data_IF_039904918835
#
_entry.id   IF_039904918835
#
_cell.length_a   1.000
_cell.length_b   1.000
_cell.length_c   1.000
_cell.angle_alpha   90.00
_cell.angle_beta   90.00
_cell.angle_gamma   90.00
#
_symmetry.space_group_name_H-M   'P 1'
#
loop_
_entity.id
_entity.type
_entity.pdbx_description
1 polymer ?
#
# COMPACT_ATOMS: atom_id res chain seq x y z
N UNK A 1 7.52 -5.67 -2.36
CA UNK A 1 7.16 -6.18 -3.59
C UNK A 1 7.15 -4.26 -4.57
N UNK A 2 7.13 -4.67 -5.24
CA UNK A 2 7.80 -3.68 -6.45
C UNK A 2 7.13 -3.85 -7.86
N UNK A 3 7.53 -3.04 -8.45
CA UNK A 3 7.01 -2.55 -10.20
C UNK A 3 6.96 -3.53 -11.16
N UNK A 4 7.23 -4.93 -10.18
CA UNK A 4 7.13 -6.09 -11.68
C UNK A 4 6.04 -6.54 -11.50
N UNK A 5 4.99 -6.15 -10.97
CA UNK A 5 3.58 -6.38 -10.88
C UNK A 5 2.64 -5.82 -11.57
N UNK A 6 1.49 -6.08 -11.81
CA UNK A 6 0.23 -4.90 -12.33
C UNK A 6 0.76 -3.88 -11.64
N UNK A 7 0.27 -2.83 -12.90
CA UNK A 7 0.50 -1.38 -12.53
C UNK A 7 -0.74 -0.58 -11.32
N UNK A 8 -1.40 -1.50 -10.98
CA UNK A 8 -2.51 -1.14 -9.82
C UNK A 8 -2.20 -1.84 -8.84
N UNK A 9 -1.45 -1.30 -7.67
CA UNK A 9 -0.75 -1.84 -6.35
C UNK A 9 -1.70 -2.56 -5.66
N UNK A 10 -3.59 -2.13 -5.62
CA UNK A 10 -4.64 -2.87 -4.92
C UNK A 10 -5.01 -4.38 -5.63
N UNK A 11 -4.85 -4.21 -7.01
CA UNK A 11 -4.83 -5.34 -8.14
C UNK A 11 -4.14 -6.56 -7.61
N UNK A 12 -2.53 -6.08 -7.84
CA UNK A 12 -1.52 -6.82 -6.87
C UNK A 12 -1.41 -7.51 -5.55
N UNK A 13 -1.72 -6.48 -4.37
CA UNK A 13 -1.94 -6.89 -3.08
C UNK A 13 -3.44 -7.78 -3.68
N UNK A 14 -4.32 -7.52 -4.25
CA UNK A 14 -5.59 -8.92 -4.70
C UNK A 14 -4.80 -10.16 -5.03
N UNK A 15 -3.76 -10.28 -5.62
CA UNK A 15 -3.53 -11.36 -6.40
C UNK A 15 -2.14 -12.17 -5.05
N UNK A 16 -1.83 -11.02 -4.10
CA UNK A 16 -0.95 -11.64 -3.30
C UNK A 16 -1.59 -12.00 -2.08
N UNK A 17 -2.39 -11.50 -2.03
CA UNK A 17 -4.02 -12.26 -0.69
C UNK A 17 -4.38 -13.66 -1.33
N UNK A 18 -4.58 -13.94 -2.56
CA UNK A 18 -5.21 -14.91 -3.24
C UNK A 18 -4.72 -15.45 -4.34
N UNK A 19 -3.40 -15.80 -4.38
CA UNK A 19 -2.71 -16.59 -5.31
C UNK A 19 -2.94 -17.84 -5.70
N UNK A 20 -3.61 -17.54 -7.26
CA UNK A 20 -4.14 -18.49 -7.80
C UNK A 20 -3.48 -20.15 -7.52
N UNK A 21 -1.59 -19.56 -8.63
CA UNK A 21 -0.65 -21.02 -8.41
C UNK A 21 -0.25 -21.03 -7.44
N UNK A 22 0.12 -20.64 -6.36
CA UNK A 22 0.59 -20.96 -4.98
C UNK A 22 -0.27 -20.59 -3.78
N UNK A 23 -1.41 -21.51 -3.31
CA UNK A 23 -2.18 -20.59 -2.44
C UNK A 23 -1.43 -20.71 -1.37
N UNK A 24 -0.53 -21.53 -0.84
CA UNK A 24 0.52 -21.89 0.21
C UNK A 24 0.96 -20.73 0.62
N UNK A 25 1.14 -19.67 -0.66
CA UNK A 25 2.23 -18.39 -0.29
C UNK A 25 1.40 -17.53 0.08
N UNK A 26 -0.31 -17.60 -0.02
CA UNK A 26 -0.99 -16.23 0.15
C UNK A 26 -0.47 -15.74 1.39
N UNK A 27 -0.51 -14.18 1.10
CA UNK A 27 0.30 -13.05 2.74
C UNK A 27 -1.73 -12.67 3.18
N UNK A 28 -1.31 -12.17 4.01
CA UNK A 28 -2.28 -11.35 4.77
C UNK A 28 -2.06 -9.87 4.45
N UNK A 29 -3.38 -8.86 4.44
CA UNK A 29 -3.64 -8.09 3.47
C UNK A 29 -2.30 -6.53 4.17
N UNK A 30 -2.19 -7.23 5.51
CA UNK A 30 -1.25 -6.15 6.33
C UNK A 30 0.07 -6.21 6.30
N UNK A 31 0.37 -7.90 5.47
CA UNK A 31 1.69 -8.36 5.53
C UNK A 31 2.30 -7.54 3.88
N UNK A 32 1.30 -8.10 2.93
CA UNK A 32 1.40 -7.05 1.93
C UNK A 32 1.57 -5.77 1.88
N UNK A 33 0.65 -5.09 2.65
CA UNK A 33 0.96 -3.37 3.10
C UNK A 33 2.38 -2.94 3.39
N UNK A 34 2.87 -3.75 4.44
CA UNK A 34 4.10 -3.71 4.66
C UNK A 34 5.15 -4.31 3.99
N UNK A 35 4.76 -4.77 2.92
CA UNK A 35 5.80 -5.07 1.86
C UNK A 35 5.87 -3.95 0.79
N UNK A 36 4.64 -3.31 1.09
CA UNK A 36 4.85 -1.82 -0.08
C UNK A 36 5.56 -0.97 0.77
N UNK A 37 5.28 -0.77 2.26
CA UNK A 37 5.86 -0.03 3.16
C UNK A 37 7.18 0.03 3.57
N UNK A 38 7.36 -0.24 4.86
CA UNK A 38 8.27 -1.04 5.88
C UNK A 38 9.74 -1.87 4.96
N UNK A 39 8.76 -2.47 4.20
CA UNK A 39 9.81 -3.41 3.50
C UNK A 39 10.39 -3.00 2.26
N UNK A 40 10.14 -2.12 1.62
CA UNK A 40 10.41 -1.81 0.27
C UNK A 40 11.64 -0.62 0.79
N UNK A 41 11.15 0.36 2.19
CA UNK A 41 12.11 0.80 3.03
C UNK A 41 13.60 0.54 3.06
N UNK A 42 13.34 -0.53 3.64
CA UNK A 42 14.33 -1.34 4.10
C UNK A 42 15.06 -1.65 2.98
N UNK A 43 14.42 -2.18 1.71
CA UNK A 43 14.89 -2.73 0.34
C UNK A 43 16.09 -1.56 0.06
N UNK A 44 15.62 -0.22 0.12
CA UNK A 44 16.27 0.58 -0.28
C UNK A 44 17.28 1.53 1.05
N UNK A 45 17.76 0.42 1.95
CA UNK A 45 18.54 1.47 2.89
C UNK A 45 17.91 2.72 3.80
N UNK A 46 16.34 2.85 3.71
CA UNK A 46 16.20 3.86 4.47
C UNK A 46 14.80 3.78 5.42
N UNK A 47 15.10 2.36 5.70
CA UNK A 47 14.14 2.07 7.29
C UNK A 47 14.10 2.66 8.55
N UNK A 48 14.59 3.92 8.45
CA UNK A 48 15.56 4.78 9.68
C UNK A 48 14.65 5.85 9.00
N UNK A 49 14.01 6.54 7.86
CA UNK A 49 13.36 7.60 7.60
C UNK A 49 12.05 8.02 6.89
N UNK A 50 11.84 6.64 6.42
CA UNK A 50 10.66 6.18 5.70
C UNK A 50 9.53 4.74 5.86
N UNK A 51 8.74 4.93 5.14
CA UNK A 51 7.68 3.57 5.59
C UNK A 51 6.83 3.08 6.83
N UNK A 52 7.36 4.11 7.40
CA UNK A 52 6.18 3.97 8.65
C UNK A 52 5.64 5.27 9.20
N UNK A 53 4.50 5.44 9.62
CA UNK A 53 4.01 5.98 10.40
C UNK A 53 4.58 6.54 11.77
N UNK A 54 5.32 7.06 12.17
CA UNK A 54 6.22 7.60 13.08
C UNK A 54 7.00 8.71 13.56
N UNK A 55 6.92 9.36 14.75
CA UNK A 55 7.79 10.18 15.13
C UNK A 55 9.10 10.39 14.83
N UNK A 56 9.61 11.59 14.09
CA UNK A 56 10.94 11.46 13.35
C UNK A 56 11.33 10.66 11.83
N UNK A 57 10.21 10.20 11.56
CA UNK A 57 10.05 9.99 9.79
C UNK A 57 9.69 10.65 9.27
N UNK A 58 9.92 10.15 7.56
CA UNK A 58 9.44 11.89 6.42
C UNK A 58 7.53 11.56 6.73
N UNK A 59 6.77 12.20 6.33
CA UNK A 59 5.86 12.54 6.03
C UNK A 59 4.96 12.24 4.87
N UNK A 60 5.24 11.18 4.67
CA UNK A 60 4.94 10.79 2.90
C UNK A 60 3.62 9.47 3.32
N UNK A 61 2.49 9.99 3.29
CA UNK A 61 1.44 9.95 3.34
C UNK A 61 0.43 9.55 1.90
N UNK A 62 -0.31 8.41 1.73
CA UNK A 62 -1.06 7.92 1.31
C UNK A 62 -2.79 7.82 1.70
N UNK A 63 -3.71 8.75 2.02
CA UNK A 63 -5.06 8.62 2.21
C UNK A 63 -5.52 8.16 0.91
N UNK A 64 -6.32 6.70 1.61
CA UNK A 64 -7.33 5.75 0.59
C UNK A 64 -8.78 5.91 0.84
N UNK A 65 -9.36 5.90 -0.49
CA UNK A 65 -10.93 5.78 -0.86
C UNK A 65 -11.56 4.68 0.17
N UNK A 66 -10.44 3.34 0.53
CA UNK A 66 -11.00 2.30 1.12
C UNK A 66 -10.40 2.20 2.46
N UNK A 67 -10.81 1.77 3.14
CA UNK A 67 -9.79 0.51 4.34
C UNK A 67 -9.51 -0.93 3.55
N UNK A 68 -8.34 -0.95 3.11
CA UNK A 68 -7.78 -2.08 2.83
C UNK A 68 -7.51 -2.94 3.31
N UNK A 69 -7.55 -2.50 4.69
CA UNK A 69 -6.92 -3.84 5.52
C UNK A 69 -8.14 -4.41 6.44
N UNK A 70 -9.70 -3.66 6.25
CA UNK A 70 -10.88 -4.53 6.67
C UNK A 70 -11.47 -5.73 5.87
N UNK A 71 -11.27 -6.52 6.24
CA UNK A 71 -11.58 -8.37 6.54
C UNK A 71 -13.15 -8.36 5.83
N UNK A 72 -13.61 -7.29 5.73
CA UNK A 72 -14.99 -7.15 5.02
C UNK A 72 -15.32 -6.89 4.03
N UNK A 73 -14.57 -5.71 3.45
CA UNK A 73 -14.00 -5.59 2.06
C UNK A 73 -14.02 -7.12 0.91
N UNK A 74 -14.56 -6.62 -0.10
CA UNK A 74 -14.12 -8.04 -1.38
C UNK A 74 -13.19 -7.70 -1.86
N UNK A 75 -12.00 -8.58 -1.80
CA UNK A 75 -11.10 -8.74 -3.02
C UNK A 75 -11.00 -8.43 -4.32
N UNK A 76 -12.29 -8.72 -5.14
CA UNK A 76 -12.71 -8.00 -6.07
C UNK A 76 -12.76 -6.32 -6.44
N UNK A 77 -12.63 -5.64 -5.23
CA UNK A 77 -13.06 -4.53 -4.89
C UNK A 77 -12.00 -3.55 -4.67
N UNK A 78 -10.90 -4.12 -4.38
CA UNK A 78 -9.22 -3.68 -4.36
C UNK A 78 -9.03 -2.91 -5.14
N UNK A 79 -8.81 -3.53 -6.21
CA UNK A 79 -8.64 -2.92 -7.63
C UNK A 79 -9.43 -1.56 -7.43
N UNK A 80 -10.50 -0.85 -7.18
CA UNK A 80 -10.78 0.44 -7.19
C UNK A 80 -10.81 1.24 -5.99
N UNK A 81 -9.81 0.95 -5.19
CA UNK A 81 -9.38 1.84 -4.56
C UNK A 81 -8.64 2.97 -4.95
N UNK A 82 -8.37 4.14 -4.60
CA UNK A 82 -7.46 5.06 -4.75
C UNK A 82 -6.91 5.76 -3.99
N UNK A 83 -6.19 6.85 -3.82
CA UNK A 83 -5.32 7.88 -3.00
C UNK A 83 -6.34 9.39 -3.04
N UNK A 84 -6.81 9.53 -2.07
CA UNK A 84 -7.69 10.96 -2.08
C UNK A 84 -7.00 11.47 -1.86
N UNK A 85 -5.87 11.38 -0.93
CA UNK A 85 -4.78 12.41 -1.01
C UNK A 85 -3.49 11.66 -0.80
N UNK A 86 -2.47 12.41 -1.16
CA UNK A 86 -0.90 12.16 -1.08
C UNK A 86 -0.18 13.49 -0.84
N UNK A 87 0.46 13.15 0.44
CA UNK A 87 1.58 13.79 0.77
C UNK A 87 2.90 13.39 0.73
N UNK A 88 3.53 14.03 0.29
CA UNK A 88 5.38 14.08 0.17
C UNK A 88 6.03 14.95 1.53
N UNK A 89 6.71 14.81 2.09
CA UNK A 89 7.40 15.26 3.16
C UNK A 89 6.21 16.25 3.56
N UNK A 90 5.15 15.57 4.09
CA UNK A 90 4.10 16.77 4.64
C UNK A 90 3.71 18.05 3.87
N UNK A 91 3.74 17.86 2.67
CA UNK A 91 3.39 18.50 1.61
C UNK A 91 2.48 17.73 0.43
N UNK A 92 1.28 18.51 0.33
CA UNK A 92 0.29 18.01 -0.60
C UNK A 92 0.29 17.99 -2.17
N UNK A 93 0.83 16.61 -1.90
CA UNK A 93 1.63 16.43 -3.75
C UNK A 93 0.20 16.53 -4.71
N UNK A 94 -0.61 15.49 -4.27
CA UNK A 94 -1.49 15.13 -5.35
C UNK A 94 -3.26 15.23 -3.77
N UNK A 95 -4.53 15.78 -4.26
CA UNK A 95 -5.37 15.19 -3.84
C UNK A 95 -6.70 15.67 -4.54
N UNK A 96 -7.70 14.21 -4.00
CA UNK A 96 -8.85 14.47 -5.23
C UNK A 96 -9.45 15.55 -5.16
N UNK A 97 -10.32 16.30 -6.28
CA UNK A 97 -10.60 17.68 -5.86
C UNK A 97 -12.18 17.67 -5.24
N UNK A 98 -13.22 16.50 -4.88
CA UNK A 98 -14.35 15.93 -4.44
C UNK A 98 -13.75 15.10 -3.07
N UNK A 99 -12.54 15.45 -2.35
CA UNK A 99 -12.24 14.95 -0.94
C UNK A 99 -11.60 16.31 0.00
#
# INVERSE_FOLDING_TARGET
MGSDGPLNPWLNMMFAVAPAARPDQALSREAVLRAYTAGSAYAEFHEHDKGKIASGYLADIAVLSQDVLDGTLPLGALPATTSVMTLINGEIAWQDPTF
#
